data_IF_535693504497
#
_entry.id   IF_535693504497
#
_cell.length_a   1.000
_cell.length_b   1.000
_cell.length_c   1.000
_cell.angle_alpha   90.00
_cell.angle_beta   90.00
_cell.angle_gamma   90.00
#
_symmetry.space_group_name_H-M   'P 1'
#
loop_
_entity.id
_entity.type
_entity.pdbx_description
1 polymer ?
#
# COMPACT_ATOMS: atom_id res chain seq x y z
N UNK A 1 -27.20 4.08 -0.96
CA UNK A 1 -25.91 2.93 -1.25
C UNK A 1 -26.46 2.36 -0.72
N UNK A 2 -26.94 1.03 -1.75
CA UNK A 2 -27.42 -0.40 -1.44
C UNK A 2 -26.72 -1.59 -1.12
N UNK A 3 -27.13 -1.93 0.16
CA UNK A 3 -26.31 -2.52 1.25
C UNK A 3 -26.20 -4.25 0.59
N UNK A 4 -27.05 -4.16 -0.26
CA UNK A 4 -28.03 -5.52 -0.86
C UNK A 4 -26.53 -5.66 -1.87
N UNK A 5 -26.28 -4.69 -2.93
CA UNK A 5 -25.82 -4.73 -4.13
C UNK A 5 -23.71 -4.40 -3.32
N UNK A 6 -23.50 -4.34 -2.01
CA UNK A 6 -21.92 -4.14 -1.91
C UNK A 6 -22.28 -6.14 -1.13
N UNK A 7 -23.13 -6.47 -0.33
CA UNK A 7 -23.36 -7.76 0.39
C UNK A 7 -23.07 -8.87 -1.22
N UNK A 8 -23.59 -8.90 -2.41
CA UNK A 8 -23.37 -9.38 -3.33
C UNK A 8 -21.91 -9.11 -3.96
N UNK A 9 -21.41 -7.73 -3.68
CA UNK A 9 -19.81 -7.91 -4.14
C UNK A 9 -18.72 -8.67 -3.32
N UNK A 10 -19.15 -8.74 -2.15
CA UNK A 10 -18.31 -9.41 -0.84
C UNK A 10 -18.31 -11.00 -1.09
N UNK A 11 -19.35 -11.33 -1.55
CA UNK A 11 -19.79 -12.86 -1.62
C UNK A 11 -19.15 -13.57 -3.11
N UNK A 12 -18.65 -12.67 -4.01
CA UNK A 12 -17.24 -13.08 -4.88
C UNK A 12 -15.83 -13.07 -4.53
N UNK A 13 -16.25 -12.05 -3.35
CA UNK A 13 -14.43 -12.41 -2.54
C UNK A 13 -13.89 -13.26 -2.84
N UNK A 14 -12.95 -13.76 -3.77
CA UNK A 14 -11.92 -15.13 -3.57
C UNK A 14 -10.62 -14.69 -2.81
N UNK A 15 -10.59 -15.33 -1.87
CA UNK A 15 -8.81 -15.21 -1.02
C UNK A 15 -8.28 -15.84 -2.33
N UNK A 16 -7.15 -15.12 -1.93
CA UNK A 16 -6.13 -15.37 -3.70
C UNK A 16 -5.14 -16.42 -2.70
N UNK A 17 -5.62 -16.27 -1.48
CA UNK A 17 -4.28 -17.44 -1.05
C UNK A 17 -4.14 -17.18 0.55
N UNK A 18 -4.30 -18.34 1.73
CA UNK A 18 -3.46 -18.06 3.30
C UNK A 18 -2.24 -18.08 2.80
N UNK A 19 -1.83 -16.87 3.71
CA UNK A 19 -0.05 -16.95 4.15
C UNK A 19 -0.43 -18.17 5.16
N UNK A 20 0.92 -19.13 4.49
CA UNK A 20 0.85 -19.87 5.82
C UNK A 20 1.62 -19.38 7.00
N UNK A 21 1.69 -19.70 8.16
CA UNK A 21 2.54 -19.99 9.64
C UNK A 21 3.70 -20.74 9.00
N UNK A 22 4.60 -20.04 8.00
CA UNK A 22 6.20 -21.03 8.23
C UNK A 22 6.91 -20.42 9.32
N UNK A 23 7.10 -21.70 9.99
CA UNK A 23 8.08 -21.74 11.29
C UNK A 23 9.19 -21.37 10.90
N UNK A 24 10.50 -21.30 10.21
CA UNK A 24 10.98 -20.72 9.39
C UNK A 24 10.57 -19.15 8.72
N UNK A 25 11.25 -18.04 9.32
CA UNK A 25 11.08 -17.08 8.76
C UNK A 25 11.47 -16.56 7.15
N UNK A 26 11.14 -16.43 6.36
CA UNK A 26 11.56 -16.65 4.97
C UNK A 26 11.55 -15.02 5.31
N UNK A 27 12.76 -14.26 4.47
CA UNK A 27 12.56 -12.95 4.77
C UNK A 27 11.75 -12.27 3.58
N UNK A 28 10.74 -12.48 4.47
CA UNK A 28 9.17 -12.25 3.65
C UNK A 28 8.67 -10.54 4.43
N UNK A 29 9.42 -9.95 3.11
CA UNK A 29 8.42 -8.24 2.98
C UNK A 29 7.30 -8.74 3.04
N UNK A 30 6.34 -8.12 3.79
CA UNK A 30 4.82 -8.07 3.74
C UNK A 30 4.47 -6.86 3.75
N UNK A 31 3.16 -6.89 3.01
CA UNK A 31 2.75 -5.44 3.08
C UNK A 31 1.91 -5.41 4.49
N UNK A 32 1.90 -3.82 4.69
CA UNK A 32 1.41 -3.08 5.92
C UNK A 32 0.19 -2.48 5.55
N UNK A 33 0.43 -1.52 4.61
CA UNK A 33 -0.59 -0.74 4.74
C UNK A 33 -1.16 -0.19 2.67
N UNK A 34 -2.60 0.12 2.58
CA UNK A 34 -2.54 0.14 1.07
C UNK A 34 -3.08 1.40 1.21
N UNK A 35 -3.13 1.67 -0.17
CA UNK A 35 -4.08 2.91 -0.36
C UNK A 35 -3.97 3.29 -2.15
N UNK A 36 -5.32 4.01 -2.65
CA UNK A 36 -5.52 4.18 -3.75
C UNK A 36 -6.04 5.09 -3.92
N UNK A 37 -5.58 5.71 -5.64
CA UNK A 37 -5.93 6.77 -5.95
C UNK A 37 -7.43 7.12 -6.36
N UNK A 38 -8.18 7.32 -5.54
CA UNK A 38 -9.98 8.08 -5.87
C UNK A 38 -10.45 8.20 -6.90
N UNK A 39 -10.02 8.99 -7.97
CA UNK A 39 -10.17 9.42 -8.77
C UNK A 39 -9.83 9.71 -10.16
N UNK A 40 -10.43 8.42 -11.10
CA UNK A 40 -10.03 8.19 -12.30
C UNK A 40 -9.10 9.21 -13.58
N UNK A 41 -9.63 10.70 -12.80
CA UNK A 41 -9.47 11.78 -13.79
C UNK A 41 -8.39 11.83 -14.59
N UNK A 42 -7.00 11.14 -14.21
CA UNK A 42 -5.63 10.88 -14.56
C UNK A 42 -5.81 10.48 -15.76
N UNK A 43 -4.92 11.07 -16.91
CA UNK A 43 -4.45 10.25 -18.05
C UNK A 43 -3.54 8.86 -17.89
N UNK A 44 -2.97 8.81 -16.53
CA UNK A 44 -2.28 7.41 -16.23
C UNK A 44 -3.31 6.67 -15.91
N UNK A 45 -2.30 5.35 -15.84
CA UNK A 45 -3.10 4.17 -15.64
C UNK A 45 -3.08 4.46 -13.65
N UNK A 46 -4.25 4.62 -13.21
CA UNK A 46 -5.14 4.92 -11.81
C UNK A 46 -4.09 3.44 -11.18
N UNK A 47 -3.65 4.68 -9.84
CA UNK A 47 -2.94 3.98 -8.72
C UNK A 47 -3.30 3.25 -7.46
N UNK A 48 -2.43 2.03 -7.35
CA UNK A 48 -2.48 1.78 -5.82
C UNK A 48 -1.31 1.54 -5.00
N UNK A 49 -0.91 1.83 -4.55
CA UNK A 49 -0.05 2.30 -3.43
C UNK A 49 0.26 1.08 -2.42
N UNK A 50 1.56 0.39 -2.39
CA UNK A 50 1.57 -0.42 -1.06
C UNK A 50 2.50 -0.49 -0.48
N UNK A 51 2.46 -0.20 1.10
CA UNK A 51 4.17 0.00 2.08
C UNK A 51 4.69 -1.09 2.50
N UNK A 52 5.65 -1.79 2.57
CA UNK A 52 6.02 -2.86 2.85
C UNK A 52 6.89 -3.17 4.08
N UNK A 53 7.40 -4.04 4.85
CA UNK A 53 7.90 -3.94 6.05
C UNK A 53 9.67 -3.69 6.16
N UNK A 54 9.76 -3.94 4.95
CA UNK A 54 11.43 -2.92 4.20
C UNK A 54 11.54 -1.47 4.06
N UNK A 55 10.54 -1.03 4.40
CA UNK A 55 10.22 0.61 4.24
C UNK A 55 9.79 1.24 2.78
N UNK A 56 9.61 0.17 1.59
CA UNK A 56 9.76 0.36 0.20
C UNK A 56 7.88 0.75 0.11
N UNK A 57 7.50 1.58 -0.63
CA UNK A 57 6.40 1.95 -1.03
C UNK A 57 6.07 1.10 -2.58
N UNK A 58 5.49 -0.27 -2.82
CA UNK A 58 5.53 -0.90 -4.23
C UNK A 58 4.01 -0.07 -4.97
N UNK A 59 4.39 0.29 -6.16
CA UNK A 59 3.36 0.80 -7.11
C UNK A 59 2.59 -0.14 -8.20
N UNK A 60 1.58 0.38 -7.96
CA UNK A 60 0.77 -0.89 -9.06
C UNK A 60 -0.27 0.08 -10.18
N UNK A 61 -0.67 -0.61 -11.42
CA UNK A 61 -1.58 -0.24 -11.98
C UNK A 61 -3.40 -0.65 -11.23
N UNK A 62 -3.68 0.22 -10.67
CA UNK A 62 -4.86 -0.09 -9.38
C UNK A 62 -6.22 -1.65 -10.26
N UNK A 63 -6.13 -1.29 -11.79
CA UNK A 63 -6.98 -2.42 -12.29
C UNK A 63 -6.63 -3.79 -12.31
N UNK A 64 -5.29 -3.28 -12.96
CA UNK A 64 -5.01 -4.68 -14.03
C UNK A 64 -3.68 -5.52 -12.17
N UNK A 65 -3.50 -4.48 -11.56
CA UNK A 65 -2.79 -5.02 -10.39
C UNK A 65 -1.21 -5.31 -10.82
N UNK A 66 -1.03 -4.98 -12.47
CA UNK A 66 0.66 -5.15 -12.65
C UNK A 66 1.38 -3.77 -11.83
N UNK A 67 2.54 -4.87 -11.84
CA UNK A 67 3.73 -4.01 -10.76
C UNK A 67 3.93 -2.89 -11.99
N UNK A 68 4.50 -1.84 -11.05
CA UNK A 68 5.17 -0.23 -11.75
C UNK A 68 6.28 -0.21 -12.15
N UNK A 69 6.30 0.21 -10.18
CA UNK A 69 7.79 1.26 -9.76
C UNK A 69 7.79 0.53 -8.40
N UNK A 70 8.98 0.49 -8.13
CA UNK A 70 8.87 0.31 -6.06
C UNK A 70 9.89 2.23 -5.73
N UNK A 71 8.95 2.91 -4.88
CA UNK A 71 9.53 4.00 -3.98
C UNK A 71 10.47 3.84 -2.93
N UNK A 72 11.63 4.76 -3.13
CA UNK A 72 12.55 3.87 -2.06
C UNK A 72 13.33 4.61 -1.60
N UNK A 73 14.23 5.16 -0.23
CA UNK A 73 14.95 6.25 0.10
C UNK A 73 14.95 6.67 1.51
N UNK A 74 14.00 6.07 2.14
CA UNK A 74 13.83 6.70 3.32
C UNK A 74 14.45 4.70 4.01
N UNK A 75 15.36 4.74 4.07
CA UNK A 75 16.67 3.98 5.19
C UNK A 75 17.12 3.44 6.75
N UNK A 76 15.75 4.59 6.83
CA UNK A 76 15.92 4.25 8.69
C UNK A 76 15.79 2.37 9.15
N UNK A 77 16.53 2.13 9.33
CA UNK A 77 16.34 0.11 9.65
C UNK A 77 15.56 0.28 10.65
N UNK A 78 15.09 0.79 11.47
CA UNK A 78 14.53 0.61 12.53
C UNK A 78 13.28 1.51 12.96
N UNK A 79 13.32 2.02 12.28
CA UNK A 79 11.57 3.20 11.76
C UNK A 79 10.59 2.62 10.61
N UNK A 80 9.73 1.99 10.99
CA UNK A 80 8.54 1.73 10.35
C UNK A 80 7.21 2.65 9.40
N UNK A 81 7.27 2.19 8.19
CA UNK A 81 6.00 3.11 7.86
C UNK A 81 4.47 2.89 8.97
N UNK A 82 3.84 3.79 9.53
CA UNK A 82 2.43 3.56 10.43
C UNK A 82 1.34 3.91 9.37
N UNK A 83 1.87 4.93 8.27
CA UNK A 83 0.84 5.27 7.14
C UNK A 83 0.56 5.19 5.79
N UNK A 84 0.14 5.37 5.56
CA UNK A 84 0.12 5.14 3.65
C UNK A 84 -1.36 6.13 3.35
N UNK A 85 -1.00 6.82 2.14
CA UNK A 85 -2.06 7.82 1.28
C UNK A 85 -1.55 8.08 0.28
N UNK A 86 -2.41 8.23 -1.01
CA UNK A 86 -2.76 8.37 -1.98
C UNK A 86 -3.17 9.71 -2.67
N UNK A 87 -3.10 10.68 -3.02
CA UNK A 87 -4.01 11.85 -3.59
C UNK A 87 -4.51 11.21 -4.62
N UNK A 88 -6.00 12.42 -4.79
CA UNK A 88 -6.99 11.32 -5.36
C UNK A 88 -6.63 11.57 -6.97
N UNK A 89 -5.36 12.44 -7.38
CA UNK A 89 -5.22 12.43 -8.89
C UNK A 89 -3.64 11.17 -8.74
N UNK A 90 -3.28 10.92 -8.03
CA UNK A 90 -2.48 10.16 -7.83
C UNK A 90 -1.01 10.62 -8.30
N UNK A 91 -0.98 12.00 -8.00
CA UNK A 91 0.62 13.08 -7.99
C UNK A 91 1.24 12.72 -6.96
N UNK A 92 0.75 12.68 -5.82
CA UNK A 92 1.35 13.13 -4.33
C UNK A 92 1.15 11.10 -3.94
N UNK A 93 2.18 10.77 -3.61
CA UNK A 93 1.90 9.76 -2.07
C UNK A 93 2.50 10.19 -1.26
N UNK A 94 1.96 10.02 0.14
CA UNK A 94 2.64 10.30 1.58
C UNK A 94 2.92 8.92 2.18
N UNK A 95 3.80 9.17 3.04
CA UNK A 95 3.59 7.94 4.09
C UNK A 95 4.20 8.19 5.56
N UNK A 96 3.09 7.96 6.77
CA UNK A 96 3.74 8.54 7.82
C UNK A 96 5.13 7.77 8.63
N UNK A 97 6.10 7.64 9.53
CA UNK A 97 6.34 6.68 10.43
C UNK A 97 5.94 6.61 11.74
N UNK A 98 6.39 5.33 12.07
CA UNK A 98 6.33 5.61 13.77
C UNK A 98 7.25 6.48 14.57
N UNK A 99 7.35 7.33 15.79
CA UNK A 99 8.20 7.58 16.66
C UNK A 99 9.55 6.59 16.71
N UNK A 100 10.52 7.56 16.10
CA UNK A 100 11.68 6.88 16.23
C UNK A 100 12.73 7.61 17.24
N UNK A 101 12.81 7.41 18.50
CA UNK A 101 13.89 8.54 19.53
C UNK A 101 12.37 9.30 20.47
N UNK A 102 12.53 10.85 19.35
CA UNK A 102 11.91 11.81 19.51
C UNK A 102 11.11 12.47 18.10
N UNK A 103 11.68 11.74 17.00
CA UNK A 103 10.99 12.24 15.79
C UNK A 103 10.46 11.73 15.16
N UNK A 104 9.30 11.90 14.78
CA UNK A 104 7.92 10.90 13.43
C UNK A 104 8.93 11.61 12.00
N UNK A 105 8.73 11.34 10.77
CA UNK A 105 8.94 11.66 9.56
C UNK A 105 7.41 11.44 8.82
N UNK A 106 7.45 12.87 7.93
CA UNK A 106 6.30 12.39 7.20
C UNK A 106 7.58 12.49 5.56
N UNK A 107 6.93 11.35 5.22
CA UNK A 107 7.72 11.30 4.29
C UNK A 107 6.47 11.21 2.37
N UNK A 108 7.29 12.17 1.37
CA UNK A 108 6.70 11.97 0.03
C UNK A 108 7.06 12.04 -0.97
N UNK A 109 6.40 11.33 -1.73
CA UNK A 109 7.04 11.07 -3.53
C UNK A 109 6.00 11.61 -4.39
#
# INVERSE_FOLDING_TARGET
MDVTAMCDKLTKLHLAGKSSLCLEKPNTEYVIHLDSQSCSKSNTSALLAASSSNLNVRLYSRNSLVYSRTLSGYTEINNRLSSLDVSCDGNFICAGTDVLKEDAYLIFW
#
